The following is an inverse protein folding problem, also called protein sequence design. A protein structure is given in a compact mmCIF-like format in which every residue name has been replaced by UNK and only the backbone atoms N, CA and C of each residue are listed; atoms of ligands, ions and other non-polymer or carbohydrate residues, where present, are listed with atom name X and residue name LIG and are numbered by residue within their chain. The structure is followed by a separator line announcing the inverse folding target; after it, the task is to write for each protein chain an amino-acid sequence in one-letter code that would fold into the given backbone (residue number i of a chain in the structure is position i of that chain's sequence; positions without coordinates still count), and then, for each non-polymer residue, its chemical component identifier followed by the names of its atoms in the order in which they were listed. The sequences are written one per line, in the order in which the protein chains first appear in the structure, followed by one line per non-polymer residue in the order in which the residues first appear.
data_IF_388766072869
#
_entry.id   IF_388766072869
#
_cell.length_a   1.000
_cell.length_b   1.000
_cell.length_c   1.000
_cell.angle_alpha   90.00
_cell.angle_beta   90.00
_cell.angle_gamma   90.00
#
_symmetry.space_group_name_H-M   'P 1'
#
loop_
_entity.id
_entity.type
_entity.pdbx_description
1 polymer ?
#
# COMPACT_ATOMS: atom_id res chain seq x y z
N UNK A 1 59.19 17.60 -16.41
CA UNK A 1 60.30 18.45 -16.82
C UNK A 1 59.34 19.77 -16.08
N UNK A 2 59.99 20.35 -15.14
CA UNK A 2 59.86 21.57 -14.58
C UNK A 2 58.53 21.73 -13.24
N UNK A 3 59.22 21.54 -12.14
CA UNK A 3 58.48 22.47 -10.94
C UNK A 3 59.63 23.70 -11.35
N UNK A 4 59.13 24.15 -10.01
CA UNK A 4 58.83 25.01 -9.11
C UNK A 4 58.26 27.04 -8.97
N UNK A 5 57.75 27.21 -7.62
CA UNK A 5 58.26 28.29 -7.50
C UNK A 5 57.82 28.41 -6.18
N UNK A 6 58.36 28.46 -4.98
CA UNK A 6 57.93 29.04 -3.17
C UNK A 6 57.98 30.14 -3.21
N UNK A 7 57.32 31.34 -2.38
CA UNK A 7 57.58 32.55 -1.98
C UNK A 7 57.05 32.87 -0.20
N UNK A 8 58.15 32.95 0.33
CA UNK A 8 57.60 32.81 2.06
C UNK A 8 57.76 34.42 2.37
N UNK A 9 56.94 34.93 3.34
CA UNK A 9 56.99 35.94 4.42
C UNK A 9 56.15 37.07 4.28
N UNK A 10 55.59 37.49 5.04
CA UNK A 10 55.87 38.01 6.06
C UNK A 10 55.25 38.28 7.54
N UNK A 11 55.66 38.39 8.97
CA UNK A 11 54.63 38.69 10.50
C UNK A 11 54.74 40.32 10.46
N UNK A 12 53.87 40.81 10.92
CA UNK A 12 53.89 41.68 11.89
C UNK A 12 52.95 41.59 12.96
N UNK A 13 52.84 41.54 14.16
CA UNK A 13 52.23 41.36 15.74
C UNK A 13 52.55 42.84 15.69
N UNK A 14 50.69 43.19 16.71
CA UNK A 14 50.86 44.49 17.32
C UNK A 14 49.71 43.90 18.66
N UNK A 15 50.70 44.31 19.60
CA UNK A 15 49.44 43.48 20.64
C UNK A 15 49.03 45.18 21.33
N UNK A 16 47.72 45.57 21.72
CA UNK A 16 47.34 45.93 22.28
C UNK A 16 46.28 45.62 23.48
N UNK A 17 46.67 45.82 25.33
CA UNK A 17 46.24 45.27 25.80
C UNK A 17 45.25 46.40 26.42
N UNK A 18 43.69 46.28 26.35
CA UNK A 18 42.51 47.13 27.14
C UNK A 18 42.30 45.98 28.86
N UNK A 19 42.19 46.53 29.33
CA UNK A 19 41.12 45.73 30.60
C UNK A 19 40.16 46.46 30.78
N UNK A 20 38.96 45.92 30.57
CA UNK A 20 37.51 46.30 30.80
C UNK A 20 36.63 44.51 31.26
N UNK A 21 36.03 45.06 32.70
CA UNK A 21 35.15 44.31 33.45
C UNK A 21 34.16 43.85 33.05
N UNK A 22 34.02 42.73 32.92
CA UNK A 22 32.62 42.10 33.38
C UNK A 22 31.04 42.25 32.73
N UNK A 23 30.81 41.37 31.92
CA UNK A 23 29.19 41.37 31.89
C UNK A 23 29.20 39.71 31.18
N UNK A 24 28.69 38.67 31.54
CA UNK A 24 28.46 37.24 31.31
C UNK A 24 27.20 37.87 30.60
N UNK A 25 26.83 37.52 29.35
CA UNK A 25 25.46 36.95 28.86
C UNK A 25 25.40 35.48 28.86
N UNK A 26 24.36 35.10 29.30
CA UNK A 26 24.29 33.53 28.95
C UNK A 26 23.61 33.28 27.97
N UNK A 27 24.84 32.61 27.60
CA UNK A 27 24.29 32.16 25.58
C UNK A 27 23.23 30.78 25.95
N UNK A 28 21.83 31.36 26.00
CA UNK A 28 21.27 30.08 26.01
C UNK A 28 21.59 29.39 24.56
N UNK A 29 21.86 28.24 24.87
CA UNK A 29 22.36 27.58 23.72
C UNK A 29 21.21 27.10 22.67
N UNK A 30 20.36 27.78 21.73
CA UNK A 30 19.28 27.30 20.84
C UNK A 30 19.60 26.51 20.03
N UNK A 31 19.90 25.46 20.36
CA UNK A 31 19.45 24.14 19.35
C UNK A 31 18.74 24.43 18.60
N UNK A 32 19.23 24.64 16.82
CA UNK A 32 18.01 24.32 16.11
C UNK A 32 17.13 23.67 16.15
N UNK A 33 15.64 23.20 16.45
CA UNK A 33 15.07 22.46 16.64
C UNK A 33 14.62 22.04 14.71
N UNK A 34 15.30 21.02 14.68
CA UNK A 34 15.15 20.46 13.10
C UNK A 34 13.41 19.98 13.38
N UNK A 35 12.93 20.92 12.80
CA UNK A 35 11.10 20.60 12.06
C UNK A 35 11.76 19.80 11.57
N UNK A 36 11.46 18.23 11.80
CA UNK A 36 10.68 17.55 10.74
C UNK A 36 9.23 17.87 10.40
N UNK A 37 9.23 18.52 9.38
CA UNK A 37 7.75 18.53 8.75
C UNK A 37 7.13 17.54 8.73
N UNK A 38 6.41 17.29 9.58
CA UNK A 38 5.43 16.39 9.20
C UNK A 38 4.54 16.64 7.84
N UNK A 39 5.41 15.63 7.15
CA UNK A 39 4.53 16.14 5.56
C UNK A 39 2.84 15.42 6.23
N UNK A 40 2.07 16.89 6.12
CA UNK A 40 0.48 15.94 6.05
C UNK A 40 0.24 14.55 5.22
N UNK A 41 -0.29 13.55 5.51
CA UNK A 41 -0.49 12.76 4.79
C UNK A 41 -1.85 12.70 3.72
N UNK A 42 -1.25 12.91 2.70
CA UNK A 42 -2.07 12.91 1.55
C UNK A 42 -3.34 11.91 1.45
N UNK A 43 -4.46 12.44 1.06
CA UNK A 43 -5.85 12.03 0.80
C UNK A 43 -5.55 11.01 0.41
N UNK A 44 -6.22 9.70 0.57
CA UNK A 44 -6.37 8.27 -0.26
C UNK A 44 -7.37 8.58 -1.08
N UNK A 45 -7.07 8.16 -2.09
CA UNK A 45 -8.16 8.36 -3.87
C UNK A 45 -8.59 6.74 -3.89
N UNK A 46 -9.86 6.88 -4.64
CA UNK A 46 -11.20 5.50 -4.43
C UNK A 46 -11.42 5.70 -5.69
N UNK A 47 -10.93 4.23 -6.90
CA UNK A 47 -11.74 3.68 -8.20
C UNK A 47 -11.65 2.70 -8.14
N UNK A 48 -13.37 2.42 -8.72
CA UNK A 48 -14.05 1.19 -8.81
C UNK A 48 -14.13 1.18 -10.55
N UNK A 49 -13.90 -0.88 -10.21
CA UNK A 49 -14.11 -1.61 -11.52
C UNK A 49 -15.21 -2.42 -11.28
N UNK A 50 -15.94 -2.21 -12.13
CA UNK A 50 -17.33 -2.95 -12.34
C UNK A 50 -17.30 -3.59 -13.62
N UNK A 51 -17.61 -4.79 -14.02
CA UNK A 51 -17.91 -5.57 -15.10
C UNK A 51 -19.16 -5.40 -15.66
N UNK A 52 -19.84 -4.59 -14.98
CA UNK A 52 -21.42 -4.17 -16.16
C UNK A 52 -22.04 -5.27 -15.91
N UNK A 53 -23.39 -4.86 -16.86
CA UNK A 53 -24.49 -6.18 -17.00
C UNK A 53 -23.95 -7.38 -17.81
N UNK A 54 -23.08 -7.21 -18.38
CA UNK A 54 -22.52 -8.61 -19.20
C UNK A 54 -22.23 -9.92 -18.61
N UNK A 55 -21.84 -9.04 -17.09
CA UNK A 55 -21.33 -10.31 -16.25
C UNK A 55 -21.99 -11.19 -15.96
N UNK A 56 -21.70 -12.50 -15.60
CA UNK A 56 -22.23 -12.86 -14.35
C UNK A 56 -23.05 -12.70 -12.89
N UNK A 57 -22.18 -11.83 -12.55
CA UNK A 57 -21.96 -10.67 -11.34
C UNK A 57 -21.45 -9.54 -11.53
N UNK A 58 -22.72 -8.60 -11.68
CA UNK A 58 -21.70 -7.23 -11.41
C UNK A 58 -21.00 -7.08 -10.29
N UNK A 59 -20.15 -7.71 -9.62
CA UNK A 59 -19.31 -7.01 -8.69
C UNK A 59 -18.71 -6.20 -8.45
N UNK A 60 -18.38 -5.20 -7.65
CA UNK A 60 -17.70 -3.94 -7.91
C UNK A 60 -16.22 -4.26 -6.74
N UNK A 61 -15.07 -4.34 -7.77
CA UNK A 61 -14.10 -4.01 -7.02
C UNK A 61 -13.43 -2.99 -6.70
N UNK A 62 -13.27 -2.11 -5.51
CA UNK A 62 -12.37 -1.00 -5.07
C UNK A 62 -10.73 -1.02 -4.60
N UNK A 63 -10.30 -0.14 -5.69
CA UNK A 63 -8.71 0.15 -5.29
C UNK A 63 -8.76 1.39 -4.56
N UNK A 64 -8.11 1.62 -3.11
CA UNK A 64 -7.74 2.26 -2.37
C UNK A 64 -6.52 2.63 -2.67
N UNK A 65 -6.24 3.90 -3.13
CA UNK A 65 -4.74 4.30 -3.22
C UNK A 65 -4.12 5.27 -2.45
N UNK A 66 -2.99 4.97 -1.71
CA UNK A 66 -1.85 6.29 -1.64
C UNK A 66 -1.41 7.10 -2.27
N UNK A 67 -0.01 7.83 -1.70
CA UNK A 67 0.93 8.20 -2.81
C UNK A 67 1.54 7.02 -3.83
N UNK A 68 1.78 6.15 -3.14
CA UNK A 68 2.76 4.90 -3.73
C UNK A 68 2.13 3.71 -4.14
N UNK A 69 1.54 3.26 -2.64
CA UNK A 69 0.53 2.02 -2.24
C UNK A 69 -1.25 1.65 -2.76
N UNK A 70 -1.02 0.95 -2.85
CA UNK A 70 -2.76 0.50 -2.99
C UNK A 70 -2.84 -0.29 -1.56
N UNK A 71 -4.33 -0.53 -2.19
CA UNK A 71 -5.45 -2.03 -1.44
C UNK A 71 -6.11 -2.49 -2.32
N UNK A 72 -6.97 -3.16 -2.53
CA UNK A 72 -7.66 -3.19 -3.24
C UNK A 72 -8.82 -4.32 -2.26
N UNK A 73 -10.04 -3.87 -2.74
CA UNK A 73 -10.99 -4.71 -2.04
C UNK A 73 -12.19 -5.52 -2.92
N UNK A 74 -12.04 -6.98 -2.76
CA UNK A 74 -12.59 -7.97 -3.76
C UNK A 74 -11.95 -7.71 -5.17
N UNK A 75 -12.16 -8.86 -5.91
CA UNK A 75 -11.24 -9.55 -6.76
C UNK A 75 -11.67 -10.54 -7.73
N UNK A 76 -13.46 -10.25 -8.11
CA UNK A 76 -13.92 -10.10 -8.92
C UNK A 76 -13.94 -11.79 -9.06
N UNK A 77 -15.50 -12.55 -9.98
CA UNK A 77 -15.84 -13.58 -10.29
C UNK A 77 -14.72 -14.47 -11.55
N UNK A 78 -15.09 -13.68 -12.38
CA UNK A 78 -14.41 -14.47 -13.71
C UNK A 78 -12.79 -14.06 -13.82
N UNK A 79 -11.53 -15.12 -14.25
CA UNK A 79 -10.75 -14.83 -14.45
C UNK A 79 -10.47 -13.33 -15.76
N UNK A 80 -11.60 -13.37 -16.57
CA UNK A 80 -11.81 -12.48 -17.48
C UNK A 80 -11.50 -10.48 -16.78
N UNK A 81 -13.09 -10.42 -15.80
CA UNK A 81 -12.47 -9.38 -15.19
C UNK A 81 -11.88 -9.12 -14.00
N UNK A 82 -10.88 -10.66 -13.36
CA UNK A 82 -10.03 -10.41 -12.59
C UNK A 82 -8.30 -9.44 -13.72
N UNK A 83 -8.44 -10.49 -14.68
CA UNK A 83 -7.07 -9.10 -15.89
C UNK A 83 -7.47 -8.09 -16.00
N UNK A 84 -8.73 -7.51 -16.21
CA UNK A 84 -9.36 -6.58 -16.73
C UNK A 84 -8.72 -5.58 -15.05
N UNK A 85 -9.27 -5.89 -14.44
CA UNK A 85 -8.72 -5.61 -12.74
C UNK A 85 -7.25 -4.77 -12.37
N UNK A 86 -6.32 -6.21 -12.41
CA UNK A 86 -5.59 -6.25 -12.80
C UNK A 86 -4.53 -5.17 -13.54
N UNK A 87 -4.98 -4.73 -14.96
CA UNK A 87 -4.49 -4.02 -16.23
C UNK A 87 -5.01 -2.68 -15.32
N UNK A 88 -6.19 -2.20 -14.37
CA UNK A 88 -6.80 -0.98 -14.19
C UNK A 88 -5.84 -0.90 -12.87
N UNK A 89 -5.77 -2.01 -12.21
CA UNK A 89 -4.61 -1.53 -11.17
C UNK A 89 -2.70 -1.60 -11.26
N UNK A 90 -2.11 -1.91 -12.38
CA UNK A 90 -1.09 -1.79 -12.90
C UNK A 90 -0.88 -0.31 -13.93
N UNK A 91 -2.32 0.21 -14.39
CA UNK A 91 -2.19 1.00 -14.69
C UNK A 91 -2.01 3.00 -13.92
N UNK A 92 -2.41 2.47 -12.83
CA UNK A 92 -2.29 3.48 -11.58
C UNK A 92 -0.78 3.58 -11.07
N UNK A 93 -0.09 2.95 -11.79
CA UNK A 93 0.99 2.88 -11.39
C UNK A 93 1.49 2.49 -9.35
N UNK A 94 0.26 2.26 -8.80
CA UNK A 94 0.51 2.00 -7.90
C UNK A 94 1.14 0.44 -7.32
N UNK A 95 2.26 0.28 -6.28
CA UNK A 95 1.86 -0.70 -5.50
C UNK A 95 0.56 -1.40 -4.97
N UNK A 96 0.46 -2.57 -5.45
CA UNK A 96 -0.73 -3.23 -4.55
C UNK A 96 -0.06 -3.97 -3.82
N UNK A 97 -0.23 -3.65 -2.27
CA UNK A 97 0.62 -3.88 -0.83
C UNK A 97 -0.61 -5.16 -0.05
N UNK A 98 -1.71 -5.06 -0.98
CA UNK A 98 -2.48 -6.09 -0.02
C UNK A 98 -4.04 -6.15 -0.72
N UNK A 99 -4.80 -7.34 -0.75
CA UNK A 99 -5.93 -7.28 -1.59
C UNK A 99 -6.85 -8.07 -0.49
N UNK A 100 -8.13 -7.09 0.39
CA UNK A 100 -9.00 -7.44 0.70
C UNK A 100 -10.28 -8.11 0.38
N UNK A 101 -10.60 -9.45 1.19
CA UNK A 101 -11.91 -10.09 0.69
C UNK A 101 -12.94 -9.54 1.91
N UNK A 102 -14.15 -8.93 1.05
CA UNK A 102 -15.12 -8.88 2.09
C UNK A 102 -16.12 -9.90 2.12
N UNK A 103 -16.32 -10.61 1.46
CA UNK A 103 -17.36 -11.27 1.45
C UNK A 103 -16.59 -12.79 1.28
N UNK A 104 -17.81 -14.14 1.13
CA UNK A 104 -17.61 -15.50 1.32
C UNK A 104 -17.85 -16.38 -0.23
N UNK A 105 -18.52 -15.19 -0.61
CA UNK A 105 -19.02 -15.41 -2.05
C UNK A 105 -17.80 -15.32 -3.14
N UNK A 106 -18.33 -16.53 -4.51
CA UNK A 106 -17.19 -16.48 -5.20
C UNK A 106 -17.03 -15.15 -6.45
N UNK A 107 -18.28 -14.49 -6.58
CA UNK A 107 -17.99 -13.66 -6.71
C UNK A 107 -16.82 -12.34 -6.10
N UNK A 108 -16.71 -12.51 -5.29
CA UNK A 108 -15.66 -11.15 -4.63
C UNK A 108 -14.34 -11.95 -4.75
N UNK A 109 -13.96 -13.55 -4.69
CA UNK A 109 -12.84 -13.94 -4.35
C UNK A 109 -12.16 -14.82 -5.32
N UNK A 110 -13.06 -15.33 -6.66
CA UNK A 110 -12.48 -16.24 -7.89
C UNK A 110 -11.44 -15.78 -8.72
N UNK A 111 -11.57 -14.46 -8.58
CA UNK A 111 -10.66 -13.83 -9.40
C UNK A 111 -9.21 -13.52 -8.45
N UNK A 112 -9.00 -13.82 -7.70
CA UNK A 112 -7.44 -14.10 -6.60
C UNK A 112 -6.67 -14.88 -7.29
N UNK A 113 -6.92 -16.00 -8.13
CA UNK A 113 -5.86 -17.17 -8.46
C UNK A 113 -5.83 -16.21 -9.89
N UNK A 114 -6.07 -15.07 -10.70
CA UNK A 114 -5.73 -14.60 -11.39
C UNK A 114 -4.92 -13.23 -10.70
N UNK A 115 -5.01 -12.87 -9.87
CA UNK A 115 -4.28 -12.04 -9.05
C UNK A 115 -2.79 -11.91 -7.97
N UNK A 116 -3.35 -12.97 -7.93
CA UNK A 116 -1.93 -13.58 -7.36
C UNK A 116 -0.70 -14.17 -7.89
N UNK A 117 -1.01 -14.14 -9.36
CA UNK A 117 -0.02 -14.47 -10.57
C UNK A 117 0.25 -13.31 -11.06
N UNK A 118 -0.54 -11.92 -10.85
CA UNK A 118 -0.09 -10.66 -11.34
C UNK A 118 0.48 -9.73 -10.18
N UNK A 119 0.62 -10.15 -8.90
CA UNK A 119 0.58 -9.19 -7.99
C UNK A 119 1.34 -10.57 -6.96
N UNK A 120 2.14 -10.91 -6.84
CA UNK A 120 3.06 -12.37 -5.94
C UNK A 120 2.94 -11.16 -4.58
N UNK A 121 3.26 -10.58 -4.46
CA UNK A 121 3.49 -9.19 -2.92
C UNK A 121 2.51 -9.18 -2.36
N UNK A 122 1.31 -9.23 -3.35
CA UNK A 122 0.38 -8.18 -2.54
C UNK A 122 -0.33 -9.62 -1.32
N UNK A 123 -0.43 -8.71 0.43
CA UNK A 123 -1.33 -9.91 1.04
C UNK A 123 -2.40 -10.01 0.49
N UNK A 124 -2.91 -11.01 1.00
CA UNK A 124 -4.35 -11.70 0.60
C UNK A 124 -5.15 -12.00 1.97
N UNK A 125 -6.22 -11.23 2.26
CA UNK A 125 -6.43 -10.99 3.71
C UNK A 125 -8.07 -11.01 3.68
N UNK A 126 -8.75 -11.76 5.00
CA UNK A 126 -10.41 -11.65 5.13
C UNK A 126 -10.16 -11.68 5.94
N UNK A 127 -11.45 -11.42 6.93
CA UNK A 127 -11.50 -11.68 8.83
C UNK A 127 -11.69 -13.09 8.85
N UNK A 128 -11.85 -13.55 9.66
CA UNK A 128 -11.50 -14.78 9.94
C UNK A 128 -13.06 -15.42 9.80
N UNK A 129 -14.06 -14.98 9.91
CA UNK A 129 -15.49 -15.23 9.52
C UNK A 129 -15.68 -15.88 8.49
N UNK A 130 -14.98 -14.78 7.46
CA UNK A 130 -14.92 -14.88 5.76
C UNK A 130 -14.16 -16.33 5.38
N UNK A 131 -12.85 -15.80 6.35
CA UNK A 131 -11.76 -17.23 5.66
C UNK A 131 -12.20 -18.31 5.96
N UNK A 132 -12.80 -18.72 7.35
CA UNK A 132 -14.11 -19.59 7.60
C UNK A 132 -14.81 -20.27 6.43
N UNK A 133 -15.56 -19.41 6.25
CA UNK A 133 -16.63 -19.66 5.28
C UNK A 133 -16.40 -20.26 3.81
N UNK A 134 -15.27 -19.28 3.49
CA UNK A 134 -14.68 -19.63 2.09
C UNK A 134 -14.03 -20.96 2.17
N UNK A 135 -13.09 -21.65 2.98
CA UNK A 135 -12.56 -22.80 3.26
C UNK A 135 -13.78 -24.03 3.40
N UNK A 136 -14.96 -23.75 4.08
CA UNK A 136 -15.89 -24.50 4.02
C UNK A 136 -16.32 -24.70 2.97
N UNK A 137 -16.87 -23.91 1.82
CA UNK A 137 -17.83 -23.94 0.81
C UNK A 137 -17.34 -23.97 -0.61
N UNK A 138 -16.01 -23.17 -0.52
CA UNK A 138 -14.75 -23.13 -1.82
C UNK A 138 -15.15 -24.40 -2.31
N UNK A 139 -15.13 -25.44 -2.50
CA UNK A 139 -15.86 -26.94 -3.38
C UNK A 139 -16.99 -26.95 -3.85
N UNK A 140 -17.94 -26.85 -3.04
CA UNK A 140 -19.16 -27.01 -3.61
C UNK A 140 -19.56 -25.62 -4.57
N UNK A 141 -19.21 -24.44 -4.25
CA UNK A 141 -19.12 -23.12 -5.15
C UNK A 141 -18.59 -23.37 -6.23
N UNK A 142 -17.07 -23.93 -6.50
CA UNK A 142 -15.97 -24.38 -7.86
C UNK A 142 -17.22 -25.50 -8.48
N UNK A 143 -17.76 -26.82 -7.85
CA UNK A 143 -18.35 -27.56 -8.55
C UNK A 143 -19.68 -26.74 -9.36
N UNK A 144 -20.66 -25.89 -8.54
CA UNK A 144 -21.59 -25.13 -8.96
C UNK A 144 -21.42 -24.03 -10.00
N UNK A 145 -20.56 -23.11 -9.50
CA UNK A 145 -20.14 -22.34 -10.67
C UNK A 145 -19.00 -22.07 -11.86
N UNK A 146 -17.99 -23.21 -11.62
CA UNK A 146 -16.87 -23.66 -12.76
C UNK A 146 -17.16 -24.25 -13.75
N UNK A 147 -18.36 -24.71 -14.05
CA UNK A 147 -18.90 -25.49 -15.74
C UNK A 147 -19.59 -24.06 -15.81
N UNK A 148 -20.55 -22.81 -15.55
CA UNK A 148 -20.31 -21.53 -16.25
C UNK A 148 -19.38 -20.68 -16.96
N UNK A 149 -18.37 -20.68 -15.67
CA UNK A 149 -17.34 -19.85 -15.89
C UNK A 149 -16.36 -20.39 -16.92
N UNK A 150 -16.29 -21.75 -17.53
CA UNK A 150 -15.73 -22.49 -17.91
C UNK A 150 -13.69 -22.24 -18.00
N UNK A 151 -13.31 -21.52 -19.33
CA UNK A 151 -11.89 -21.28 -18.93
C UNK A 151 -11.63 -20.14 -18.28
N UNK A 152 -12.49 -19.46 -17.81
CA UNK A 152 -12.61 -18.26 -16.74
C UNK A 152 -12.66 -18.39 -15.38
N UNK A 153 -13.00 -19.93 -15.04
CA UNK A 153 -12.74 -20.38 -13.92
C UNK A 153 -11.59 -20.46 -12.97
N UNK A 154 -11.84 -19.86 -12.23
CA UNK A 154 -10.45 -20.45 -11.22
C UNK A 154 -9.54 -22.17 -11.53
N UNK A 155 -8.11 -21.76 -11.55
CA UNK A 155 -7.60 -22.93 -11.37
C UNK A 155 -7.72 -23.41 -10.04
N UNK A 156 -6.69 -22.49 -9.70
CA UNK A 156 -7.14 -23.10 -7.43
C UNK A 156 -7.87 -21.57 -7.12
N UNK A 157 -8.41 -22.05 -5.89
CA UNK A 157 -8.84 -21.46 -5.15
C UNK A 157 -7.53 -20.70 -3.85
N UNK A 158 -7.42 -19.59 -3.96
CA UNK A 158 -6.60 -18.59 -3.09
C UNK A 158 -8.01 -18.46 -1.84
N UNK A 159 -7.08 -19.14 -0.60
CA UNK A 159 -8.22 -18.63 0.80
C UNK A 159 -6.98 -17.97 1.37
N UNK A 160 -8.05 -16.61 1.72
CA UNK A 160 -7.51 -15.49 2.12
C UNK A 160 -6.65 -15.89 3.67
N UNK A 161 -5.94 -14.83 4.16
CA UNK A 161 -5.15 -15.07 5.58
C UNK A 161 -6.07 -14.53 6.63
N UNK A 162 -6.02 -15.17 7.64
CA UNK A 162 -7.04 -14.18 8.79
C UNK A 162 -6.39 -12.92 8.89
N UNK A 163 -7.23 -11.49 8.80
CA UNK A 163 -6.92 -10.36 9.18
C UNK A 163 -6.74 -10.62 10.80
N UNK A 164 -5.61 -9.92 11.28
CA UNK A 164 -5.54 -9.48 12.56
C UNK A 164 -6.10 -8.36 13.28
N UNK A 165 -7.45 -8.46 14.03
CA UNK A 165 -8.16 -7.52 13.88
C UNK A 165 -8.80 -6.85 13.03
N UNK A 166 -9.41 -5.54 12.73
CA UNK A 166 -10.07 -4.97 12.27
C UNK A 166 -9.66 -3.81 11.51
N UNK A 167 -8.59 -3.81 11.33
CA UNK A 167 -7.92 -2.44 10.26
C UNK A 167 -6.83 -2.93 9.42
N UNK A 168 -6.97 -2.27 8.08
CA UNK A 168 -5.73 -2.34 7.40
C UNK A 168 -5.27 -1.04 6.86
N UNK A 169 -3.57 -0.88 7.18
CA UNK A 169 -3.24 0.27 6.75
C UNK A 169 -2.09 0.62 5.83
N UNK A 170 -2.58 2.00 5.12
CA UNK A 170 -2.04 2.37 3.82
C UNK A 170 -1.45 3.59 4.25
N UNK A 171 0.04 3.88 4.14
CA UNK A 171 0.65 5.34 4.15
C UNK A 171 0.37 5.42 5.58
N UNK A 172 0.04 5.18 6.35
CA UNK A 172 0.00 5.66 8.00
C UNK A 172 -1.82 5.74 7.87
N UNK A 173 -2.61 5.98 7.23
CA UNK A 173 -4.01 6.31 7.30
C UNK A 173 -4.27 4.73 7.38
N UNK A 174 -5.20 4.63 8.13
CA UNK A 174 -5.98 3.54 8.48
C UNK A 174 -7.69 3.13 7.42
N UNK A 175 -7.80 2.19 7.67
CA UNK A 175 -9.28 1.24 6.72
C UNK A 175 -9.42 0.85 7.68
N UNK A 176 -10.46 0.39 8.25
CA UNK A 176 -11.34 0.07 9.07
C UNK A 176 -12.34 -1.00 8.69
N UNK A 177 -12.55 -2.18 9.13
CA UNK A 177 -13.15 -3.20 8.25
C UNK A 177 -14.74 -2.86 9.39
N UNK A 178 -15.99 -2.72 8.92
CA UNK A 178 -17.26 -2.55 10.16
C UNK A 178 -18.00 -3.44 9.18
N UNK A 179 -19.26 -3.58 10.05
CA UNK A 179 -20.14 -4.30 10.24
C UNK A 179 -20.71 -5.89 9.78
N UNK A 180 -19.29 -6.22 10.80
CA UNK A 180 -18.90 -8.03 11.13
C UNK A 180 -19.99 -8.57 12.08
N UNK A 181 -21.02 -8.01 11.94
CA UNK A 181 -22.20 -8.83 13.59
C UNK A 181 -22.49 -10.44 11.94
#
# INVERSE_FOLDING_TARGET
MNTPKTLVAGALALAFAVTGCSHLPSTTDTTPATGVKEMAEAPLTIQTYNPGEEAIFAVSSTLVQGRKDAILIDAQFSAVDARKLAAQIKASGKRLVAIYISHSDPDFYFGLDTLKGEFPEARIVATPQTVAAIEQNKDIKLKVWGPQLGENAPKNIIIPEPLDGDRLKLEGQTLQVVGLD
#
